data_IF_511091983961
#
_entry.id   IF_511091983961
#
_cell.length_a   1.000
_cell.length_b   1.000
_cell.length_c   1.000
_cell.angle_alpha   90.00
_cell.angle_beta   90.00
_cell.angle_gamma   90.00
#
_symmetry.space_group_name_H-M   'P 1'
#
loop_
_entity.id
_entity.type
_entity.pdbx_description
1 polymer ?
#
# COMPACT_ATOMS: atom_id res chain seq x y z
N UNK A 1 -17.90 -8.83 34.71
CA UNK A 1 -16.38 -8.49 34.96
C UNK A 1 -16.60 -7.39 35.78
N UNK A 2 -16.15 -6.67 36.79
CA UNK A 2 -16.71 -5.95 37.31
C UNK A 2 -15.18 -4.49 36.87
N UNK A 3 -15.82 -3.03 36.51
CA UNK A 3 -15.22 -2.33 36.39
C UNK A 3 -14.64 -1.30 37.91
N UNK A 4 -13.68 -1.99 38.86
CA UNK A 4 -13.02 -1.07 40.52
C UNK A 4 -12.96 -0.03 40.13
N UNK A 5 -14.32 0.75 40.45
CA UNK A 5 -14.52 2.51 40.67
C UNK A 5 -13.22 2.75 41.29
N UNK A 6 -13.23 1.71 42.62
CA UNK A 6 -11.64 2.26 43.47
C UNK A 6 -10.33 2.56 42.35
N UNK A 7 -10.11 1.48 41.81
CA UNK A 7 -8.57 1.90 40.87
C UNK A 7 -9.05 2.77 39.84
N UNK A 8 -9.62 2.84 39.21
CA UNK A 8 -9.73 4.22 38.68
C UNK A 8 -9.75 6.03 39.44
N UNK A 9 -10.50 5.55 40.43
CA UNK A 9 -10.18 6.97 41.31
C UNK A 9 -9.00 6.74 42.01
N UNK A 10 -8.47 5.97 42.66
CA UNK A 10 -6.60 6.06 42.86
C UNK A 10 -5.77 6.76 42.27
N UNK A 11 -5.85 6.32 41.12
CA UNK A 11 -4.85 6.92 39.70
C UNK A 11 -5.51 8.45 38.73
N UNK A 12 -6.28 9.34 39.59
CA UNK A 12 -6.89 10.57 38.93
C UNK A 12 -6.55 11.70 39.95
N UNK A 13 -5.15 12.19 39.47
CA UNK A 13 -5.37 13.68 39.87
C UNK A 13 -6.15 14.15 40.89
N UNK A 14 -6.02 14.35 42.08
CA UNK A 14 -7.19 15.65 42.81
C UNK A 14 -8.04 16.31 42.06
N UNK A 15 -9.06 15.94 41.63
CA UNK A 15 -9.73 16.65 40.63
C UNK A 15 -10.81 17.59 41.22
N UNK A 16 -10.36 18.43 41.54
CA UNK A 16 -11.29 19.67 41.54
C UNK A 16 -12.36 20.45 40.59
N UNK A 17 -13.55 19.99 40.71
CA UNK A 17 -14.00 20.76 39.46
C UNK A 17 -14.38 22.30 39.99
N UNK A 18 -13.98 23.01 38.55
CA UNK A 18 -14.68 24.54 38.93
C UNK A 18 -16.23 24.42 38.43
N UNK A 19 -16.88 24.81 39.44
CA UNK A 19 -18.78 24.88 38.45
C UNK A 19 -19.09 26.17 37.66
N UNK A 20 -17.89 26.77 37.96
CA UNK A 20 -17.82 28.19 37.02
C UNK A 20 -17.92 27.91 35.39
N UNK A 21 -17.07 26.25 35.26
CA UNK A 21 -16.44 26.31 33.74
C UNK A 21 -16.72 25.23 33.36
N UNK A 22 -18.02 25.35 32.10
CA UNK A 22 -18.25 24.31 30.90
C UNK A 22 -17.46 23.12 30.61
N UNK A 23 -17.61 21.92 30.89
CA UNK A 23 -16.99 20.91 30.12
C UNK A 23 -16.69 20.71 28.84
N UNK A 24 -15.69 20.83 28.54
CA UNK A 24 -14.62 21.00 27.03
C UNK A 24 -14.82 19.15 26.48
N UNK A 25 -14.66 19.05 25.54
CA UNK A 25 -14.45 18.15 24.81
C UNK A 25 -12.78 18.05 24.19
N UNK A 26 -11.53 17.42 24.64
CA UNK A 26 -10.55 17.71 24.53
C UNK A 26 -10.04 16.29 23.54
N UNK A 27 -9.25 16.62 22.56
CA UNK A 27 -8.62 15.26 21.74
C UNK A 27 -7.36 15.18 21.99
N UNK A 28 -6.78 14.15 22.67
CA UNK A 28 -5.91 13.94 23.28
C UNK A 28 -4.63 14.03 22.53
N UNK A 29 -4.73 13.46 21.82
CA UNK A 29 -3.89 13.11 20.23
C UNK A 29 -2.89 14.62 20.00
N UNK A 30 -3.78 15.63 20.09
CA UNK A 30 -3.38 17.54 19.84
C UNK A 30 -2.46 17.92 20.64
N UNK A 31 -1.82 18.47 20.90
CA UNK A 31 -1.07 18.86 22.27
C UNK A 31 -2.48 20.29 22.47
N UNK A 32 -2.61 20.88 20.91
CA UNK A 32 -3.41 22.21 21.46
C UNK A 32 -5.27 21.28 22.07
N UNK A 33 -5.72 20.19 22.24
CA UNK A 33 -6.56 19.71 22.25
C UNK A 33 -7.72 19.27 21.37
N UNK A 34 -6.93 19.84 20.18
CA UNK A 34 -8.07 20.58 18.85
C UNK A 34 -8.37 19.52 18.36
N UNK A 35 -9.64 18.89 17.49
CA UNK A 35 -9.93 17.95 16.67
C UNK A 35 -9.72 17.81 15.32
N UNK A 36 -9.08 17.42 14.45
CA UNK A 36 -8.59 18.04 13.21
C UNK A 36 -8.23 16.34 12.43
N UNK A 37 -9.48 16.12 11.25
CA UNK A 37 -9.44 14.64 10.32
C UNK A 37 -7.94 14.58 10.42
N UNK A 38 -6.74 15.10 9.79
CA UNK A 38 -5.36 14.83 10.24
C UNK A 38 -4.81 13.78 11.44
N UNK A 39 -5.31 15.22 12.40
CA UNK A 39 -4.84 14.68 13.65
C UNK A 39 -5.29 13.10 14.17
N UNK A 40 -6.74 13.14 14.17
CA UNK A 40 -7.26 11.59 14.08
C UNK A 40 -7.04 10.41 13.11
N UNK A 41 -6.65 10.78 11.88
CA UNK A 41 -5.72 10.27 11.06
C UNK A 41 -4.60 9.92 11.36
N UNK A 42 -3.51 10.93 11.69
CA UNK A 42 -2.36 10.10 12.45
C UNK A 42 -2.42 9.34 13.51
N UNK A 43 -3.08 9.40 14.37
CA UNK A 43 -3.62 8.47 15.61
C UNK A 43 -3.98 7.24 15.42
N UNK A 44 -4.31 6.80 13.83
CA UNK A 44 -5.09 5.69 13.19
C UNK A 44 -3.84 5.08 12.70
N UNK A 45 -3.16 6.09 11.87
CA UNK A 45 -2.15 5.62 10.90
C UNK A 45 -0.59 5.17 11.26
N UNK A 46 -0.21 4.10 11.20
CA UNK A 46 1.15 3.47 11.65
C UNK A 46 2.05 4.28 10.63
N UNK A 47 2.98 4.78 10.85
CA UNK A 47 3.93 5.53 9.58
C UNK A 47 4.40 4.79 8.99
N UNK A 48 4.74 4.24 7.76
CA UNK A 48 5.71 3.55 6.74
C UNK A 48 6.57 4.59 6.02
N UNK A 49 7.33 3.24 6.06
CA UNK A 49 8.74 4.31 5.19
C UNK A 49 8.43 5.09 3.75
N UNK A 50 8.70 5.32 3.16
CA UNK A 50 8.36 6.11 1.68
C UNK A 50 9.14 4.52 0.98
N UNK A 51 8.51 4.73 -0.23
CA UNK A 51 8.25 2.98 -1.01
C UNK A 51 8.94 3.77 -2.76
N UNK A 52 9.97 3.44 -3.57
CA UNK A 52 10.35 4.51 -4.43
C UNK A 52 8.99 4.34 -5.58
N UNK A 53 8.25 3.36 -5.92
CA UNK A 53 7.09 3.16 -6.48
C UNK A 53 5.68 3.82 -6.86
N UNK A 54 5.95 4.47 -5.48
CA UNK A 54 4.86 4.97 -5.18
C UNK A 54 4.02 6.30 -6.52
N UNK A 55 5.30 7.09 -6.49
CA UNK A 55 4.91 7.95 -7.98
C UNK A 55 4.57 7.18 -9.08
N UNK A 56 4.73 6.07 -9.40
CA UNK A 56 4.64 5.57 -10.46
C UNK A 56 2.86 4.86 -10.57
N UNK A 57 2.51 4.38 -9.59
CA UNK A 57 1.30 4.08 -9.19
C UNK A 57 0.29 4.89 -9.10
N UNK A 58 0.61 6.24 -8.03
CA UNK A 58 -0.30 7.66 -7.71
C UNK A 58 0.29 8.64 -8.13
N UNK A 59 -0.11 8.73 -9.34
CA UNK A 59 0.65 10.23 -10.11
C UNK A 59 -0.71 10.61 -10.59
N UNK A 60 -0.95 12.10 -10.92
CA UNK A 60 -2.01 12.98 -10.78
C UNK A 60 -2.54 12.29 -12.08
N UNK A 61 -2.67 11.85 -13.17
CA UNK A 61 -3.18 11.84 -14.59
C UNK A 61 -3.00 9.92 -15.14
N UNK A 62 -3.04 9.25 -13.68
CA UNK A 62 -3.40 8.27 -13.77
C UNK A 62 -4.79 7.42 -13.65
N UNK A 63 -4.59 6.15 -14.55
CA UNK A 63 -5.89 5.56 -14.75
C UNK A 63 -5.96 4.48 -13.66
N UNK A 64 -7.43 5.01 -12.82
CA UNK A 64 -7.71 4.38 -11.50
C UNK A 64 -7.35 2.44 -11.53
N UNK A 65 -8.16 2.50 -12.39
CA UNK A 65 -7.70 0.59 -12.86
C UNK A 65 -6.49 0.64 -13.05
N UNK A 66 -5.66 0.84 -13.34
CA UNK A 66 -3.97 0.14 -14.26
C UNK A 66 -3.44 0.79 -12.95
N UNK A 67 -3.49 1.47 -11.71
CA UNK A 67 -2.81 1.87 -10.68
C UNK A 67 -3.50 0.97 -9.41
N UNK A 68 -4.44 0.46 -9.68
CA UNK A 68 -4.81 -0.64 -8.72
C UNK A 68 -4.10 -1.95 -8.99
N UNK A 69 -4.67 -2.16 -10.47
CA UNK A 69 -4.07 -3.43 -10.92
C UNK A 69 -2.61 -3.56 -10.62
N UNK A 70 -1.42 -2.46 -10.67
CA UNK A 70 -0.26 -2.60 -10.45
C UNK A 70 0.05 -2.58 -8.88
N UNK A 71 -0.87 -1.75 -7.91
CA UNK A 71 -0.76 -1.82 -6.62
C UNK A 71 -0.82 -3.16 -6.33
N UNK A 72 -1.81 -4.19 -6.55
CA UNK A 72 -1.93 -5.66 -6.76
C UNK A 72 -0.72 -6.12 -6.98
N UNK A 73 -0.08 -6.32 -8.32
CA UNK A 73 0.71 -6.54 -8.65
C UNK A 73 2.09 -6.41 -7.80
N UNK A 74 2.21 -5.27 -7.32
CA UNK A 74 3.84 -5.12 -6.24
C UNK A 74 3.12 -5.59 -5.18
N UNK A 75 2.29 -5.70 -4.40
CA UNK A 75 1.73 -6.19 -3.42
C UNK A 75 2.12 -8.26 -3.47
N UNK A 76 2.72 -8.59 -4.96
CA UNK A 76 2.06 -10.13 -4.65
C UNK A 76 0.91 -10.78 -4.55
N UNK A 77 -0.02 -10.18 -5.52
CA UNK A 77 -1.63 -9.92 -4.72
C UNK A 77 -2.11 -10.35 -6.08
N UNK A 78 -1.82 -9.86 -7.35
CA UNK A 78 -2.04 -10.27 -8.84
C UNK A 78 -1.98 -11.36 -8.98
N UNK A 79 -3.30 -12.06 -9.33
CA UNK A 79 -3.83 -13.58 -9.86
C UNK A 79 -3.05 -14.19 -10.48
N UNK A 80 -1.63 -14.63 -10.47
CA UNK A 80 -1.05 -14.94 -11.89
C UNK A 80 -0.58 -16.72 -11.36
N UNK A 81 -0.23 -17.28 -12.76
CA UNK A 81 -0.10 -18.24 -12.50
C UNK A 81 0.81 -19.22 -11.23
N UNK A 82 1.65 -18.62 -10.86
CA UNK A 82 2.92 -18.80 -9.84
C UNK A 82 2.18 -18.75 -8.91
N UNK A 83 0.51 -18.48 -8.36
CA UNK A 83 0.27 -17.61 -6.94
C UNK A 83 -0.89 -18.93 -7.09
N UNK A 84 -1.96 -19.37 -8.34
CA UNK A 84 -2.66 -20.54 -8.79
C UNK A 84 -2.28 -22.27 -8.76
N UNK A 85 -0.96 -21.80 -9.11
CA UNK A 85 -0.02 -23.93 -8.79
C UNK A 85 -0.02 -23.81 -7.65
N UNK A 86 -0.20 -22.89 -6.15
CA UNK A 86 -0.02 -23.76 -5.19
C UNK A 86 -1.18 -23.98 -4.39
N UNK A 87 -2.47 -23.80 -5.51
CA UNK A 87 -3.51 -24.37 -5.23
C UNK A 87 -3.95 -25.54 -6.43
N UNK A 88 -3.81 -25.49 -7.44
CA UNK A 88 -3.46 -26.49 -8.24
C UNK A 88 -2.12 -26.91 -9.11
N UNK A 89 -1.91 -27.64 -8.31
CA UNK A 89 -0.57 -28.18 -9.13
C UNK A 89 -0.14 -28.97 -10.82
N UNK A 90 -1.72 -29.38 -11.46
CA UNK A 90 -2.07 -29.48 -12.71
C UNK A 90 -2.25 -28.32 -13.25
N UNK A 91 -2.47 -27.08 -13.51
CA UNK A 91 -2.83 -26.20 -13.89
C UNK A 91 -1.63 -26.01 -15.19
N UNK A 92 -1.83 -25.34 -16.28
CA UNK A 92 -0.90 -24.39 -17.14
C UNK A 92 -0.44 -23.53 -16.61
N UNK A 93 0.38 -23.41 -16.09
CA UNK A 93 1.19 -22.44 -15.80
C UNK A 93 2.01 -21.47 -17.09
N UNK A 94 1.75 -21.97 -18.17
CA UNK A 94 2.37 -21.10 -19.25
C UNK A 94 1.95 -19.45 -19.60
N UNK A 95 2.75 -18.53 -19.38
CA UNK A 95 2.30 -17.36 -19.26
C UNK A 95 1.40 -17.10 -21.18
N UNK A 96 0.11 -16.42 -20.79
CA UNK A 96 -0.95 -16.24 -22.32
C UNK A 96 -0.27 -15.62 -22.77
N UNK A 97 0.95 -14.83 -22.99
CA UNK A 97 1.45 -13.57 -23.48
C UNK A 97 2.42 -14.07 -24.63
N UNK A 98 3.28 -15.12 -24.15
CA UNK A 98 4.65 -15.23 -25.15
C UNK A 98 4.04 -16.94 -25.25
N UNK A 99 3.53 -17.44 -24.56
CA UNK A 99 2.79 -19.48 -24.17
C UNK A 99 4.89 -19.82 -24.34
N UNK A 100 5.68 -19.43 -23.90
CA UNK A 100 7.06 -20.23 -23.71
C UNK A 100 7.17 -20.30 -22.41
N UNK A 101 7.00 -19.64 -21.13
CA UNK A 101 7.96 -19.81 -20.38
C UNK A 101 6.26 -19.66 -18.90
N UNK A 102 6.54 -20.15 -17.80
CA UNK A 102 5.68 -20.14 -16.57
C UNK A 102 5.87 -18.47 -16.27
N UNK A 103 4.63 -18.64 -16.27
CA UNK A 103 3.66 -16.39 -15.44
C UNK A 103 4.33 -16.69 -14.21
N UNK A 104 4.93 -15.38 -13.64
CA UNK A 104 5.09 -14.74 -12.69
C UNK A 104 4.76 -13.23 -13.02
N UNK A 105 4.75 -12.59 -12.06
CA UNK A 105 4.40 -11.06 -11.98
C UNK A 105 5.81 -10.83 -12.47
N UNK A 106 7.13 -11.18 -12.35
CA UNK A 106 8.77 -10.94 -12.83
C UNK A 106 8.44 -10.99 -15.04
N UNK A 107 7.74 -12.14 -14.85
CA UNK A 107 7.75 -12.38 -16.31
C UNK A 107 6.59 -11.56 -16.81
N UNK A 108 5.53 -11.54 -16.62
CA UNK A 108 4.41 -10.67 -17.18
C UNK A 108 4.97 -9.47 -17.57
N UNK A 109 5.65 -8.65 -16.51
CA UNK A 109 5.51 -6.99 -16.49
C UNK A 109 6.90 -7.11 -17.11
N UNK A 110 8.19 -7.73 -16.95
CA UNK A 110 9.02 -7.59 -17.12
C UNK A 110 10.09 -8.32 -18.76
N UNK A 111 9.89 -9.86 -18.04
CA UNK A 111 10.75 -10.52 -18.88
C UNK A 111 9.83 -11.16 -19.89
N UNK A 112 8.65 -11.52 -19.97
CA UNK A 112 8.25 -11.92 -21.12
C UNK A 112 8.80 -11.02 -22.60
N UNK A 113 8.51 -12.04 -23.54
CA UNK A 113 9.02 -11.35 -25.03
C UNK A 113 8.01 -10.17 -25.45
N UNK A 114 6.83 -9.67 -25.02
CA UNK A 114 5.61 -9.27 -25.56
C UNK A 114 5.92 -7.97 -24.52
N UNK A 115 6.01 -8.18 -23.45
CA UNK A 115 6.17 -6.64 -22.55
C UNK A 115 7.05 -6.22 -22.70
N UNK A 116 8.17 -7.54 -22.91
CA UNK A 116 9.29 -6.83 -23.70
C UNK A 116 10.01 -5.53 -24.97
N UNK A 117 8.85 -6.15 -25.55
CA UNK A 117 8.44 -5.11 -27.13
C UNK A 117 7.83 -4.05 -26.52
N UNK A 118 6.32 -3.61 -25.55
CA UNK A 118 5.73 -2.73 -25.30
C UNK A 118 7.01 -1.63 -24.18
N UNK A 119 7.75 -2.08 -23.50
CA UNK A 119 8.89 -1.10 -22.75
C UNK A 119 9.74 -0.55 -24.00
N UNK A 120 10.37 -1.17 -24.57
CA UNK A 120 11.18 -1.18 -25.95
C UNK A 120 10.60 0.56 -26.45
N UNK A 121 9.83 -0.04 -27.18
CA UNK A 121 9.02 1.21 -27.70
C UNK A 121 8.58 2.30 -26.79
N UNK A 122 7.95 2.15 -25.44
CA UNK A 122 7.74 3.36 -24.52
C UNK A 122 9.30 4.33 -24.11
N UNK A 123 10.50 3.53 -24.13
CA UNK A 123 11.37 3.98 -23.69
C UNK A 123 12.42 5.01 -24.40
N UNK A 124 12.13 4.21 -26.18
CA UNK A 124 12.38 4.62 -27.43
C UNK A 124 11.55 6.09 -27.61
N UNK A 125 10.02 6.20 -26.96
CA UNK A 125 9.62 7.10 -27.07
C UNK A 125 9.92 8.42 -26.06
N UNK A 126 10.39 7.96 -24.65
CA UNK A 126 10.98 8.85 -23.58
C UNK A 126 12.25 9.17 -23.97
N UNK A 127 12.86 8.67 -24.67
CA UNK A 127 14.45 8.77 -25.49
C UNK A 127 15.37 8.58 -24.69
N UNK A 128 15.11 7.35 -23.79
CA UNK A 128 15.64 6.71 -22.91
C UNK A 128 16.16 4.96 -23.11
N UNK A 129 17.22 4.53 -23.05
CA UNK A 129 17.21 2.90 -23.62
C UNK A 129 16.54 1.97 -22.63
N UNK A 130 16.41 1.36 -22.57
CA UNK A 130 15.48 -0.02 -21.72
C UNK A 130 16.99 -0.92 -21.14
N UNK A 131 17.25 -0.44 -19.93
CA UNK A 131 18.42 -1.25 -18.99
C UNK A 131 17.96 -2.52 -18.29
N UNK A 132 16.86 -3.47 -18.97
CA UNK A 132 16.59 -4.20 -18.15
C UNK A 132 15.76 -4.14 -16.83
N UNK A 133 14.98 -3.12 -16.61
CA UNK A 133 14.24 -3.18 -15.17
C UNK A 133 13.80 -4.94 -14.65
N UNK A 134 14.23 -5.24 -13.71
CA UNK A 134 13.65 -6.57 -12.99
C UNK A 134 12.94 -6.16 -11.93
N UNK A 135 11.83 -7.14 -11.83
CA UNK A 135 10.63 -6.95 -10.68
C UNK A 135 11.16 -6.70 -9.32
N UNK A 136 12.00 -6.84 -9.29
CA UNK A 136 12.64 -6.42 -7.58
C UNK A 136 12.99 -5.26 -7.55
N UNK A 137 13.90 -4.66 -8.35
CA UNK A 137 14.15 -3.16 -8.86
C UNK A 137 13.48 -2.47 -9.19
N UNK A 138 12.31 -2.71 -9.34
CA UNK A 138 10.93 -1.97 -9.09
C UNK A 138 10.16 -1.67 -7.63
N UNK A 139 10.57 -2.62 -7.62
CA UNK A 139 9.78 -2.64 -5.93
C UNK A 139 10.79 -2.46 -4.81
N UNK A 140 11.86 -2.28 -4.96
CA UNK A 140 12.79 -1.58 -3.99
C UNK A 140 12.98 -0.22 -3.67
#
# INVERSE_FOLDING_TARGET
MSIDLFKIRSRMPSYNPNSNVNDRARWLPSSNGTYSASSALASLRTPHPFVPWFKLVWFSQNIPRMSFILWVAIRGRLSTWDCIHKYDPMAVTTCVLCNTHPESHAHLFFECLFSRAIWTQLMNICGSPWNGLCWNAFID
#
